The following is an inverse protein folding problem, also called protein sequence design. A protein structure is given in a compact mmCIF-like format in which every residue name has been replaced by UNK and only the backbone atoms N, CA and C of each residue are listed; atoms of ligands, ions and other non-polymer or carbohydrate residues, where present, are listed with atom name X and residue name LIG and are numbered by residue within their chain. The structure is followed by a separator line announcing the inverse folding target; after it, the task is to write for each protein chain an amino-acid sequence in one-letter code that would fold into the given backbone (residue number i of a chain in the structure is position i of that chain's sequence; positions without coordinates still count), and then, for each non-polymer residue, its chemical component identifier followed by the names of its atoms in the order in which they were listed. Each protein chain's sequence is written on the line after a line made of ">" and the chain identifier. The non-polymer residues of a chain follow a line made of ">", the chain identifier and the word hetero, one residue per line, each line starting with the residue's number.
data_IF_780731337237
#
_entry.id   IF_780731337237
#
_cell.length_a   1.000
_cell.length_b   1.000
_cell.length_c   1.000
_cell.angle_alpha   90.00
_cell.angle_beta   90.00
_cell.angle_gamma   90.00
#
_symmetry.space_group_name_H-M   'P 1'
#
loop_
_entity.id
_entity.type
_entity.pdbx_description
1 polymer ?
#
# COMPACT_ATOMS: atom_id res chain seq x y z
N UNK A 1 -18.91 68.22 -16.26
CA UNK A 1 -20.14 66.98 -16.66
C UNK A 1 -19.58 66.13 -17.36
N UNK A 2 -18.74 64.99 -17.10
CA UNK A 2 -18.01 63.70 -18.02
C UNK A 2 -19.36 63.11 -17.93
N UNK A 3 -19.41 62.64 -19.31
CA UNK A 3 -20.82 61.71 -19.41
C UNK A 3 -20.27 60.15 -19.69
N UNK A 4 -21.27 58.97 -19.27
CA UNK A 4 -20.86 57.81 -19.27
C UNK A 4 -20.22 57.18 -20.41
N UNK A 5 -19.04 56.46 -19.87
CA UNK A 5 -18.32 56.04 -21.34
C UNK A 5 -18.95 54.73 -21.40
N UNK A 6 -19.74 54.21 -22.79
CA UNK A 6 -20.14 53.42 -23.72
C UNK A 6 -19.49 52.16 -23.31
N UNK A 7 -19.72 51.32 -23.09
CA UNK A 7 -19.59 49.51 -22.77
C UNK A 7 -19.45 49.26 -23.89
N UNK A 8 -18.00 48.60 -24.75
CA UNK A 8 -18.63 48.10 -26.12
C UNK A 8 -18.87 46.73 -26.06
N UNK A 9 -20.16 46.16 -26.96
CA UNK A 9 -20.72 44.92 -27.01
C UNK A 9 -19.98 43.91 -27.65
N UNK A 10 -18.91 44.26 -28.55
CA UNK A 10 -17.97 43.49 -29.39
C UNK A 10 -16.89 43.24 -28.72
N UNK A 11 -16.79 43.42 -27.22
CA UNK A 11 -15.30 43.06 -26.65
C UNK A 11 -15.68 41.66 -25.88
N UNK A 12 -14.99 40.08 -26.94
CA UNK A 12 -14.89 39.31 -26.86
C UNK A 12 -13.80 39.08 -25.37
N UNK A 13 -14.66 38.27 -24.30
CA UNK A 13 -14.10 38.02 -22.94
C UNK A 13 -12.24 37.89 -22.92
N UNK A 14 -11.29 38.73 -23.26
CA UNK A 14 -9.88 38.14 -22.91
C UNK A 14 -9.91 36.67 -22.37
N UNK A 15 -9.76 35.40 -23.14
CA UNK A 15 -8.96 34.27 -23.20
C UNK A 15 -8.06 34.54 -21.57
N UNK A 16 -9.06 34.12 -20.41
CA UNK A 16 -8.01 33.03 -19.29
C UNK A 16 -6.90 33.07 -20.12
N UNK A 17 -5.73 33.29 -19.18
CA UNK A 17 -4.51 32.32 -20.10
C UNK A 17 -5.16 30.97 -18.81
N UNK A 18 -4.78 29.75 -19.87
CA UNK A 18 -5.43 28.26 -19.18
C UNK A 18 -4.33 28.39 -17.98
N UNK A 19 -4.97 27.14 -17.22
CA UNK A 19 -3.86 26.72 -15.96
C UNK A 19 -2.70 26.69 -16.80
N UNK A 20 -1.85 27.66 -16.06
CA UNK A 20 -0.04 27.37 -15.76
C UNK A 20 0.09 26.11 -15.47
N UNK A 21 0.23 24.90 -16.58
CA UNK A 21 0.53 23.53 -16.12
C UNK A 21 1.57 23.44 -15.79
N UNK A 22 2.95 24.38 -15.19
CA UNK A 22 4.33 24.32 -15.21
C UNK A 22 4.37 23.34 -14.15
N UNK A 23 3.51 23.16 -12.64
CA UNK A 23 4.27 22.36 -12.15
C UNK A 23 3.81 21.32 -11.71
N UNK A 24 2.80 20.58 -12.35
CA UNK A 24 2.75 19.12 -13.19
C UNK A 24 3.90 18.77 -14.14
N UNK A 25 4.21 19.79 -15.09
CA UNK A 25 4.78 19.46 -15.50
C UNK A 25 5.91 18.99 -15.24
N UNK A 26 6.33 19.91 -14.22
CA UNK A 26 8.24 20.27 -14.03
C UNK A 26 8.44 19.06 -12.76
N UNK A 27 6.93 18.96 -11.91
CA UNK A 27 6.86 18.12 -10.51
C UNK A 27 7.00 16.54 -11.43
N UNK A 28 6.24 16.57 -12.48
CA UNK A 28 6.30 14.72 -12.67
C UNK A 28 7.36 14.76 -13.50
N UNK A 29 8.22 15.65 -14.29
CA UNK A 29 9.64 15.54 -14.95
C UNK A 29 11.10 15.24 -13.87
N UNK A 30 10.53 15.88 -12.53
CA UNK A 30 11.28 15.96 -11.55
C UNK A 30 11.19 14.67 -10.88
N UNK A 31 9.89 14.01 -10.38
CA UNK A 31 10.17 12.82 -9.83
C UNK A 31 10.58 11.74 -10.78
N UNK A 32 10.41 11.74 -12.11
CA UNK A 32 10.84 10.62 -13.25
C UNK A 32 12.26 10.34 -13.20
N UNK A 33 12.70 12.02 -12.82
CA UNK A 33 14.46 11.84 -12.75
C UNK A 33 14.84 11.39 -11.69
N UNK A 34 14.53 12.08 -10.14
CA UNK A 34 14.81 11.11 -8.89
C UNK A 34 14.66 9.28 -9.08
N UNK A 35 13.71 9.08 -9.53
CA UNK A 35 13.23 7.71 -9.82
C UNK A 35 14.36 7.23 -10.21
N UNK A 36 14.65 7.54 -11.54
CA UNK A 36 15.59 7.01 -12.14
C UNK A 36 16.81 6.83 -11.48
N UNK A 37 17.24 8.04 -10.62
CA UNK A 37 18.44 7.96 -10.07
C UNK A 37 18.72 7.01 -8.81
N UNK A 38 17.35 6.82 -8.09
CA UNK A 38 17.14 5.61 -6.94
C UNK A 38 17.18 4.48 -8.00
N UNK A 39 16.78 4.21 -9.49
CA UNK A 39 16.88 2.91 -9.82
C UNK A 39 18.43 2.51 -10.56
N UNK A 40 19.10 3.47 -10.53
CA UNK A 40 20.37 3.77 -10.79
C UNK A 40 21.26 2.93 -9.82
N UNK A 41 20.86 3.39 -8.39
CA UNK A 41 21.27 3.23 -7.42
C UNK A 41 21.09 1.95 -6.22
N UNK A 42 19.50 1.14 -7.03
CA UNK A 42 19.34 0.21 -6.55
C UNK A 42 20.02 -1.22 -6.05
N UNK A 43 21.14 -1.78 -7.21
CA UNK A 43 21.87 -2.62 -7.05
C UNK A 43 22.80 -2.93 -6.22
N UNK A 44 22.58 -1.68 -5.68
CA UNK A 44 23.75 -1.53 -4.53
C UNK A 44 23.39 -1.64 -2.94
N UNK A 45 21.91 -2.07 -3.32
CA UNK A 45 21.02 -2.68 -1.70
C UNK A 45 21.33 -3.84 -2.09
N UNK A 46 21.95 -4.54 -2.82
CA UNK A 46 21.76 -6.24 -3.15
C UNK A 46 22.18 -7.08 -1.77
N UNK A 47 21.78 -7.83 -1.62
CA UNK A 47 21.94 -8.82 -1.08
C UNK A 47 23.66 -9.09 -0.65
N UNK A 48 24.29 -8.77 -1.73
CA UNK A 48 25.62 -9.15 -1.69
C UNK A 48 26.58 -8.07 -0.83
N UNK A 49 26.02 -6.97 -0.90
CA UNK A 49 26.82 -5.45 -0.45
C UNK A 49 26.09 -5.57 1.14
N UNK A 50 27.35 -5.26 1.20
CA UNK A 50 27.59 -5.50 3.57
C UNK A 50 26.63 -4.32 3.81
N UNK A 51 26.16 -3.87 4.70
CA UNK A 51 25.02 -3.03 5.55
C UNK A 51 25.54 -1.48 5.33
N UNK A 52 27.20 -1.51 5.97
CA UNK A 52 28.29 -0.68 5.88
C UNK A 52 28.12 0.23 4.75
N UNK A 53 28.06 -0.61 3.27
CA UNK A 53 28.68 -0.05 2.57
C UNK A 53 27.59 0.37 1.34
N UNK A 54 26.14 0.36 1.92
CA UNK A 54 25.01 0.56 0.60
C UNK A 54 25.12 1.90 1.25
N UNK A 55 24.35 2.48 0.09
CA UNK A 55 24.73 4.42 0.08
C UNK A 55 22.95 4.76 0.78
N UNK A 56 22.66 4.47 1.68
CA UNK A 56 21.51 4.90 2.40
C UNK A 56 21.02 6.03 2.55
N UNK A 57 22.54 7.05 3.11
CA UNK A 57 21.91 8.47 2.96
C UNK A 57 21.43 9.31 1.85
N UNK A 58 22.41 8.45 0.79
CA UNK A 58 22.08 9.19 -0.79
C UNK A 58 20.56 8.26 -0.94
N UNK A 59 20.55 7.89 -0.92
CA UNK A 59 18.94 7.03 -0.94
C UNK A 59 17.82 7.82 -0.24
N UNK A 60 18.06 8.13 0.78
CA UNK A 60 17.17 9.06 1.98
C UNK A 60 16.82 10.30 1.08
N UNK A 61 18.00 11.16 1.10
CA UNK A 61 18.11 12.40 0.24
C UNK A 61 17.11 12.09 -0.85
N UNK A 62 17.17 10.94 -1.84
CA UNK A 62 16.69 10.92 -3.25
C UNK A 62 14.93 10.95 -2.86
N UNK A 63 14.54 10.08 -1.85
CA UNK A 63 13.36 9.98 -1.63
C UNK A 63 12.56 11.14 -0.61
N UNK A 64 13.73 12.00 -0.12
CA UNK A 64 13.30 13.42 0.62
C UNK A 64 13.00 14.15 -0.74
N UNK A 65 13.71 14.24 -1.10
CA UNK A 65 13.80 15.37 -2.88
C UNK A 65 12.60 14.75 -3.54
N UNK A 66 12.30 13.80 -3.72
CA UNK A 66 10.66 13.39 -4.32
C UNK A 66 9.88 13.66 -3.45
N UNK A 67 9.95 12.97 -2.24
CA UNK A 67 8.73 13.80 -2.04
C UNK A 67 8.45 15.20 -1.64
N UNK A 68 9.32 16.13 -1.82
CA UNK A 68 9.48 17.35 -1.82
C UNK A 68 9.04 18.40 -3.28
N UNK A 69 9.00 17.06 -4.12
CA UNK A 69 8.86 17.39 -5.66
C UNK A 69 6.95 17.02 -5.66
N UNK A 70 7.10 15.98 -5.31
CA UNK A 70 5.55 15.86 -5.39
C UNK A 70 4.51 16.74 -4.52
N UNK A 71 5.22 16.76 -3.09
CA UNK A 71 4.04 17.73 -2.54
C UNK A 71 4.28 19.65 -3.02
N UNK A 72 4.72 20.10 -3.81
CA UNK A 72 4.95 20.91 -4.38
C UNK A 72 4.43 21.09 -5.89
N UNK A 73 4.26 19.53 -6.56
CA UNK A 73 2.83 19.52 -7.34
C UNK A 73 1.40 19.23 -6.74
N UNK A 74 1.22 18.81 -5.83
CA UNK A 74 0.29 18.88 -5.77
C UNK A 74 -1.11 20.15 -4.38
N UNK A 75 0.50 20.62 -4.46
CA UNK A 75 0.20 21.95 -3.75
C UNK A 75 -0.41 23.29 -4.47
N UNK A 76 0.87 23.30 -5.34
CA UNK A 76 0.89 24.42 -6.67
C UNK A 76 -0.08 24.43 -7.46
N UNK A 77 -0.52 22.42 -7.98
CA UNK A 77 -1.23 22.37 -9.35
C UNK A 77 -2.12 22.88 -9.21
N UNK A 78 -3.16 22.47 -8.12
CA UNK A 78 -5.03 23.24 -8.34
C UNK A 78 -4.83 24.70 -7.87
N UNK A 79 -3.89 25.24 -7.57
CA UNK A 79 -4.33 26.64 -7.56
C UNK A 79 -4.11 27.09 -8.94
N UNK A 80 -3.46 26.93 -10.26
CA UNK A 80 -3.29 26.48 -11.49
C UNK A 80 -4.64 26.64 -12.31
N UNK A 81 -5.39 25.96 -11.55
CA UNK A 81 -6.55 25.48 -12.33
C UNK A 81 -7.00 23.77 -12.49
N UNK A 82 -8.01 24.02 -13.57
CA UNK A 82 -8.41 22.40 -13.45
C UNK A 82 -7.33 21.59 -14.64
N UNK A 83 -7.22 20.54 -14.75
CA UNK A 83 -5.96 19.82 -15.85
C UNK A 83 -6.90 19.25 -16.57
N UNK A 84 -6.93 19.77 -18.31
CA UNK A 84 -7.36 19.74 -19.39
C UNK A 84 -6.86 17.61 -19.33
N UNK A 85 -7.79 16.89 -20.73
CA UNK A 85 -7.15 15.82 -21.22
C UNK A 85 -5.84 15.18 -21.22
N UNK A 86 -5.14 16.22 -21.94
CA UNK A 86 -3.40 16.49 -21.98
C UNK A 86 -2.94 16.14 -20.84
N UNK A 87 -3.80 16.54 -20.01
CA UNK A 87 -2.64 16.86 -18.76
C UNK A 87 -3.07 15.48 -17.79
N UNK A 88 -4.09 15.22 -17.57
CA UNK A 88 -4.79 14.14 -17.16
C UNK A 88 -3.47 12.79 -17.81
N UNK A 89 -3.51 12.67 -19.12
CA UNK A 89 -2.33 11.87 -19.76
C UNK A 89 -1.53 11.47 -19.22
N UNK A 90 -0.46 12.83 -19.23
CA UNK A 90 0.65 13.35 -18.66
C UNK A 90 0.44 12.85 -16.85
N UNK A 91 0.41 12.91 -16.22
CA UNK A 91 -0.10 12.53 -14.91
C UNK A 91 -0.35 10.85 -14.89
N UNK A 92 -0.97 10.19 -15.79
CA UNK A 92 -1.30 9.07 -15.53
C UNK A 92 0.27 8.56 -16.09
N UNK A 93 0.53 8.85 -17.81
CA UNK A 93 1.89 8.26 -18.16
C UNK A 93 3.02 8.56 -17.13
N UNK A 94 2.95 9.52 -15.72
CA UNK A 94 4.28 9.88 -15.09
C UNK A 94 4.24 8.59 -14.03
N UNK A 95 2.89 8.68 -13.73
CA UNK A 95 2.29 7.83 -12.21
C UNK A 95 2.89 6.26 -12.60
N UNK A 96 2.65 5.74 -13.66
CA UNK A 96 2.80 4.75 -14.56
C UNK A 96 4.37 4.25 -15.06
N UNK A 97 5.19 4.99 -14.92
CA UNK A 97 6.67 5.17 -15.50
C UNK A 97 7.45 4.82 -14.30
N UNK A 98 6.71 5.83 -13.28
CA UNK A 98 7.45 5.77 -11.82
C UNK A 98 7.34 4.38 -11.52
N UNK A 99 6.32 3.77 -11.53
CA UNK A 99 5.69 2.06 -10.76
C UNK A 99 6.67 1.35 -12.03
N UNK A 100 6.79 1.41 -12.77
CA UNK A 100 7.20 0.51 -13.86
C UNK A 100 9.06 0.64 -13.25
N UNK A 101 9.49 1.63 -13.85
CA UNK A 101 10.78 2.37 -13.05
C UNK A 101 11.42 1.64 -11.56
N UNK A 102 10.22 1.46 -10.50
CA UNK A 102 10.63 1.03 -9.05
C UNK A 102 10.36 -0.58 -9.34
N UNK A 103 8.96 -0.95 -10.32
CA UNK A 103 9.32 -2.29 -10.25
C UNK A 103 10.39 -2.74 -11.04
N UNK A 104 11.12 -2.87 -11.79
CA UNK A 104 12.36 -3.14 -12.40
C UNK A 104 13.74 -3.03 -11.17
N UNK A 105 13.41 -2.55 -10.11
CA UNK A 105 14.48 -2.49 -9.17
C UNK A 105 14.68 -3.60 -8.06
N UNK A 106 15.94 -3.81 -7.77
CA UNK A 106 16.59 -4.42 -6.35
C UNK A 106 15.71 -3.77 -5.27
N UNK A 107 14.67 -4.66 -4.58
CA UNK A 107 14.21 -4.35 -3.13
C UNK A 107 15.24 -3.26 -2.54
N UNK A 108 15.06 -2.10 -1.82
CA UNK A 108 16.21 -1.93 -1.13
C UNK A 108 15.41 -1.41 0.33
N UNK A 109 16.59 -2.13 0.44
CA UNK A 109 16.63 -2.41 2.68
C UNK A 109 15.10 -2.89 2.64
N UNK A 110 14.48 -4.25 1.63
CA UNK A 110 13.43 -4.70 2.11
C UNK A 110 13.57 -6.65 2.14
N UNK A 111 13.07 -7.14 2.75
CA UNK A 111 12.65 -8.72 2.87
C UNK A 111 11.78 -9.47 2.77
N UNK A 112 10.79 -8.31 3.16
CA UNK A 112 9.23 -8.92 3.46
C UNK A 112 8.57 -9.84 2.36
N UNK A 113 8.64 -9.44 1.38
CA UNK A 113 8.49 -10.47 -0.11
C UNK A 113 8.62 -11.42 0.33
N UNK A 114 9.79 -12.42 0.55
CA UNK A 114 10.22 -13.30 1.04
C UNK A 114 9.16 -14.07 1.41
N UNK A 115 8.71 -13.82 2.89
CA UNK A 115 7.36 -14.41 3.18
C UNK A 115 6.21 -14.60 2.62
N UNK A 116 6.11 -13.52 1.97
CA UNK A 116 4.58 -13.31 0.90
C UNK A 116 4.57 -14.46 -0.13
N UNK A 117 5.97 -14.66 -0.69
CA UNK A 117 6.09 -15.98 -1.46
C UNK A 117 6.05 -17.38 -0.34
N UNK A 118 6.60 -17.75 0.20
CA UNK A 118 6.35 -18.68 1.01
C UNK A 118 4.99 -18.81 1.76
N UNK A 119 4.73 -17.98 2.34
CA UNK A 119 3.04 -18.22 2.96
C UNK A 119 2.01 -18.26 1.50
N UNK A 120 2.32 -17.54 0.23
CA UNK A 120 1.74 -17.79 -0.85
C UNK A 120 1.81 -19.08 -1.06
N UNK A 121 3.16 -20.07 -1.07
CA UNK A 121 2.92 -21.31 -1.55
C UNK A 121 2.54 -22.19 -0.57
N UNK A 122 2.64 -21.89 0.79
CA UNK A 122 1.75 -22.64 1.81
C UNK A 122 0.31 -22.92 1.61
N UNK A 123 -0.25 -21.74 1.42
CA UNK A 123 -1.36 -21.56 1.04
C UNK A 123 -1.87 -21.80 -0.28
N UNK A 124 -1.40 -21.80 -1.38
CA UNK A 124 -1.54 -22.84 -2.60
C UNK A 124 -1.47 -24.01 -2.35
N UNK A 125 -0.97 -24.58 -1.50
CA UNK A 125 -0.52 -26.12 -1.78
C UNK A 125 -1.57 -26.43 -0.80
N UNK A 126 -2.76 -26.02 -0.06
CA UNK A 126 -3.51 -25.82 0.74
C UNK A 126 -3.42 -26.39 2.43
N UNK A 127 -1.74 -25.79 2.69
CA UNK A 127 -1.38 -26.33 4.15
C UNK A 127 -2.05 -24.79 5.16
N UNK A 128 -1.72 -24.92 6.15
CA UNK A 128 -1.93 -24.08 6.90
C UNK A 128 -1.14 -23.38 7.61
N UNK A 129 -1.03 -21.69 6.72
CA UNK A 129 0.10 -21.17 6.91
C UNK A 129 0.45 -20.61 8.59
N UNK A 130 -0.54 -20.60 9.35
CA UNK A 130 -0.91 -20.38 11.07
C UNK A 130 -0.12 -21.54 11.50
N UNK A 131 0.18 -22.51 10.87
CA UNK A 131 0.41 -23.65 12.13
C UNK A 131 2.01 -24.22 11.82
N UNK A 132 2.91 -24.08 11.12
CA UNK A 132 4.57 -24.39 11.12
C UNK A 132 5.10 -23.17 10.39
N UNK A 133 6.15 -23.06 11.15
CA UNK A 133 6.97 -21.73 10.86
C UNK A 133 7.81 -22.27 10.01
N UNK A 134 8.74 -21.58 9.05
CA UNK A 134 9.36 -21.85 7.93
C UNK A 134 10.62 -22.59 8.54
N UNK A 135 11.32 -22.38 9.12
CA UNK A 135 12.49 -22.90 10.05
C UNK A 135 12.05 -24.68 10.36
N UNK A 136 11.18 -24.64 10.65
CA UNK A 136 10.57 -26.02 10.63
C UNK A 136 9.87 -26.85 9.82
N UNK A 137 9.22 -26.10 8.89
CA UNK A 137 9.09 -26.93 7.07
C UNK A 137 9.68 -27.97 6.62
N UNK A 138 11.44 -28.50 7.24
CA UNK A 138 11.76 -29.09 6.47
C UNK A 138 11.56 -30.27 7.62
N UNK A 139 10.98 -29.86 9.25
CA UNK A 139 11.01 -31.39 10.01
C UNK A 139 9.18 -31.48 10.13
N UNK A 140 8.81 -30.42 9.37
CA UNK A 140 7.14 -31.17 9.39
C UNK A 140 6.76 -32.09 8.82
N UNK A 141 5.36 -32.22 8.76
CA UNK A 141 4.75 -33.16 7.68
C UNK A 141 4.93 -33.49 6.28
N UNK A 142 4.17 -34.80 5.52
CA UNK A 142 5.30 -34.84 4.07
C UNK A 142 5.05 -33.40 3.14
N UNK A 143 3.69 -32.89 3.17
CA UNK A 143 3.53 -31.73 2.08
C UNK A 143 4.54 -30.57 2.74
N UNK A 144 4.46 -30.37 4.06
CA UNK A 144 5.61 -29.30 4.33
C UNK A 144 7.43 -29.53 4.22
N UNK A 145 7.30 -30.96 4.32
CA UNK A 145 8.59 -31.16 3.44
C UNK A 145 8.94 -31.42 2.06
N UNK A 146 7.59 -31.65 1.33
CA UNK A 146 7.65 -31.64 -0.26
C UNK A 146 8.23 -29.71 -0.28
N UNK A 147 7.54 -28.70 0.35
CA UNK A 147 7.01 -27.50 -0.23
C UNK A 147 8.82 -26.76 0.11
N UNK A 148 8.97 -27.01 1.64
CA UNK A 148 10.61 -26.88 1.90
C UNK A 148 12.12 -27.22 0.60
N UNK A 149 11.66 -27.91 0.25
CA UNK A 149 12.58 -28.66 -0.82
C UNK A 149 12.34 -27.98 -1.98
N UNK A 150 11.08 -27.85 -2.18
CA UNK A 150 11.23 -26.84 -4.26
C UNK A 150 11.43 -25.43 -3.39
N UNK A 151 11.51 -24.91 -2.21
CA UNK A 151 11.85 -23.60 -2.38
C UNK A 151 13.11 -23.32 -1.81
N UNK A 152 14.04 -24.37 -1.75
CA UNK A 152 15.27 -24.31 -1.35
C UNK A 152 15.38 -23.49 -0.38
N UNK A 153 16.66 -22.79 -0.28
CA UNK A 153 17.05 -21.76 1.08
C UNK A 153 15.92 -20.83 1.07
N UNK A 154 15.14 -20.30 0.20
CA UNK A 154 13.74 -19.30 0.65
C UNK A 154 13.74 -18.84 1.91
N UNK A 155 13.34 -20.40 2.58
CA UNK A 155 13.00 -19.91 3.89
C UNK A 155 14.10 -19.39 4.59
N UNK A 156 15.24 -19.93 4.59
CA UNK A 156 16.59 -19.07 5.29
C UNK A 156 16.80 -18.14 5.58
N UNK A 157 16.67 -17.26 4.69
CA UNK A 157 16.10 -16.00 3.93
C UNK A 157 14.79 -15.36 4.49
N UNK A 158 13.66 -15.74 4.95
CA UNK A 158 12.68 -14.95 5.59
C UNK A 158 13.18 -14.07 6.89
N UNK A 159 12.50 -12.97 6.73
CA UNK A 159 12.90 -12.47 8.14
C UNK A 159 11.46 -13.08 9.22
N UNK A 160 12.57 -13.04 10.94
CA UNK A 160 11.71 -14.08 11.78
C UNK A 160 11.60 -15.36 11.19
N UNK A 161 12.19 -16.22 10.34
CA UNK A 161 12.13 -17.93 9.83
C UNK A 161 11.20 -18.55 11.04
N UNK A 162 11.63 -18.20 12.18
CA UNK A 162 11.30 -18.94 13.55
C UNK A 162 9.40 -19.21 13.95
N UNK A 163 9.15 -17.81 13.30
CA UNK A 163 7.55 -17.32 13.69
C UNK A 163 6.99 -17.56 12.30
N UNK A 164 5.87 -17.99 13.07
CA UNK A 164 4.73 -18.79 12.49
C UNK A 164 3.93 -17.12 11.26
N UNK A 165 3.33 -17.24 10.65
CA UNK A 165 2.69 -15.91 9.87
C UNK A 165 2.14 -15.28 10.47
N UNK A 166 2.10 -13.46 10.30
CA UNK A 166 1.71 -12.57 11.24
C UNK A 166 0.30 -12.34 10.11
N UNK A 167 0.66 -12.18 8.74
CA UNK A 167 0.06 -11.66 8.08
C UNK A 167 -1.97 -12.23 7.93
N UNK A 168 -2.69 -11.50 7.98
CA UNK A 168 -4.01 -12.21 8.06
C UNK A 168 -4.67 -12.78 7.05
N UNK A 169 -5.52 -13.70 6.83
CA UNK A 169 -5.96 -14.72 5.81
C UNK A 169 -6.23 -14.05 4.49
N UNK A 170 -6.98 -12.76 4.13
CA UNK A 170 -7.34 -11.91 3.09
C UNK A 170 -6.07 -11.76 2.51
N UNK A 171 -4.84 -11.52 2.84
CA UNK A 171 -3.59 -11.26 2.41
C UNK A 171 -2.62 -12.52 1.84
N UNK A 172 -3.01 -13.48 2.94
CA UNK A 172 -2.62 -14.73 2.46
C UNK A 172 -3.50 -15.35 1.04
N UNK A 173 -4.52 -14.95 0.76
CA UNK A 173 -4.95 -15.08 -0.11
C UNK A 173 -4.35 -14.67 -1.78
N UNK A 174 -3.87 -13.21 -1.43
CA UNK A 174 -3.42 -12.53 -2.66
C UNK A 174 -1.44 -13.10 -2.83
N UNK A 175 -1.28 -13.82 -1.33
CA UNK A 175 0.10 -14.16 -1.76
C UNK A 175 -0.19 -15.57 -2.40
N UNK A 176 -1.23 -16.70 -2.27
CA UNK A 176 -1.56 -17.82 -2.98
C UNK A 176 -1.55 -17.33 -4.21
N UNK A 177 -3.01 -16.08 -4.79
CA UNK A 177 -2.69 -16.12 -6.19
C UNK A 177 -1.56 -15.55 -6.62
N UNK A 178 -0.28 -15.03 -6.30
CA UNK A 178 0.26 -14.58 -6.91
C UNK A 178 1.44 -15.98 -7.30
N UNK A 179 1.55 -16.94 -5.67
CA UNK A 179 2.36 -18.17 -6.05
C UNK A 179 1.44 -18.67 -7.89
N UNK A 180 0.34 -18.95 -7.73
CA UNK A 180 -0.36 -19.45 -8.64
C UNK A 180 -0.26 -18.82 -10.44
N UNK A 181 -0.42 -17.53 -10.41
CA UNK A 181 0.30 -17.15 -11.25
C UNK A 181 1.82 -17.35 -11.95
N UNK A 182 2.58 -17.12 -10.92
CA UNK A 182 4.14 -17.85 -11.03
C UNK A 182 4.90 -18.08 -9.68
N UNK A 183 4.71 -19.37 -9.57
CA UNK A 183 5.21 -19.97 -8.20
C UNK A 183 6.86 -19.36 -7.75
N UNK A 184 7.01 -18.57 -6.49
CA UNK A 184 8.26 -17.81 -6.32
C UNK A 184 8.48 -17.12 -6.66
N UNK A 185 7.78 -15.97 -7.75
CA UNK A 185 8.01 -14.91 -8.48
C UNK A 185 7.34 -13.62 -7.81
N UNK A 186 8.99 -12.96 -7.42
CA UNK A 186 8.31 -11.48 -6.83
C UNK A 186 7.91 -11.04 -8.12
N UNK A 187 8.22 -10.71 -9.64
CA UNK A 187 7.84 -10.39 -10.96
C UNK A 187 5.81 -10.50 -10.62
N UNK A 188 5.53 -11.69 -10.47
CA UNK A 188 4.05 -12.18 -10.25
C UNK A 188 3.23 -11.27 -9.06
N UNK A 189 4.13 -11.82 -7.76
CA UNK A 189 3.23 -10.97 -6.68
C UNK A 189 3.24 -9.12 -6.72
N UNK A 190 4.27 -8.72 -7.54
CA UNK A 190 4.24 -6.79 -7.99
C UNK A 190 3.17 -6.85 -9.04
N UNK A 191 2.43 -7.86 -10.29
CA UNK A 191 1.57 -7.90 -10.78
C UNK A 191 0.15 -8.29 -10.11
N UNK A 192 0.18 -8.71 -9.57
CA UNK A 192 -1.21 -8.80 -8.09
C UNK A 192 -1.42 -7.87 -7.64
N UNK A 193 -0.29 -6.83 -7.12
CA UNK A 193 0.16 -5.57 -6.22
C UNK A 193 -0.43 -4.30 -7.12
N UNK A 194 0.49 -4.67 -8.40
CA UNK A 194 -0.26 -3.84 -9.81
C UNK A 194 -1.81 -4.03 -10.11
N UNK A 195 -2.82 -4.65 -9.85
CA UNK A 195 -3.95 -5.21 -10.19
C UNK A 195 -4.70 -4.56 -8.92
N UNK A 196 -4.12 -4.64 -7.69
CA UNK A 196 -4.84 -3.96 -6.38
C UNK A 196 -5.01 -2.45 -6.73
N UNK A 197 -3.38 -1.98 -7.04
CA UNK A 197 -3.55 -0.23 -7.42
C UNK A 197 -3.86 -0.19 -7.98
N UNK A 198 -4.40 -0.81 -9.26
CA UNK A 198 -4.98 -0.01 -10.35
C UNK A 198 -6.72 -0.42 -10.46
N UNK A 199 -6.92 -1.06 -9.12
CA UNK A 199 -8.40 -1.09 -8.71
C UNK A 199 -8.24 0.07 -7.96
N UNK A 200 -7.96 0.36 -7.29
CA UNK A 200 -7.68 1.84 -6.09
C UNK A 200 -7.80 3.04 -6.74
N UNK A 201 -6.66 2.99 -7.97
CA UNK A 201 -7.11 4.41 -8.90
C UNK A 201 -8.62 4.44 -8.97
N UNK A 202 -8.85 3.09 -9.75
CA UNK A 202 -10.18 3.38 -10.45
C UNK A 202 -11.44 3.72 -9.53
N UNK A 203 -11.26 2.97 -8.42
CA UNK A 203 -12.32 3.11 -7.41
C UNK A 203 -12.24 4.87 -6.53
N UNK A 204 -10.72 5.23 -6.17
CA UNK A 204 -10.45 6.91 -6.39
C UNK A 204 -11.11 7.57 -7.38
N UNK A 205 -10.90 7.19 -8.50
CA UNK A 205 -11.28 8.47 -9.66
C UNK A 205 -12.96 8.22 -9.58
N UNK A 206 -13.76 6.97 -9.59
CA UNK A 206 -14.72 7.31 -9.18
C UNK A 206 -15.50 7.77 -8.05
N UNK A 207 -15.18 8.24 -7.16
CA UNK A 207 -15.15 8.46 -5.76
C UNK A 207 -15.19 10.10 -6.00
N UNK A 208 -13.97 10.53 -6.92
CA UNK A 208 -13.63 11.77 -6.87
C UNK A 208 -15.11 12.73 -8.19
N UNK A 209 -15.14 11.45 -8.95
CA UNK A 209 -16.45 12.14 -9.64
C UNK A 209 -17.87 12.06 -9.13
N UNK A 210 -18.25 11.08 -8.51
CA UNK A 210 -19.15 11.36 -7.36
C UNK A 210 -19.63 11.77 -6.52
N UNK A 211 -18.12 12.94 -5.99
CA UNK A 211 -18.36 13.54 -5.05
C UNK A 211 -18.16 15.30 -5.94
N UNK A 212 -18.02 15.56 -7.27
CA UNK A 212 -18.24 16.42 -8.07
C UNK A 212 -16.62 17.21 -8.21
N UNK A 213 -15.89 16.60 -7.13
CA UNK A 213 -14.24 16.99 -7.44
C UNK A 213 -13.26 16.65 -8.55
N UNK A 214 -12.68 17.47 -8.86
CA UNK A 214 -11.00 17.34 -9.88
C UNK A 214 -10.59 16.22 -10.15
N UNK A 215 -10.77 15.68 -11.53
CA UNK A 215 -9.94 14.70 -11.31
C UNK A 215 -8.21 14.17 -11.49
N UNK A 216 -7.78 16.01 -11.40
CA UNK A 216 -6.30 16.65 -11.18
C UNK A 216 -5.84 16.15 -9.51
N UNK A 217 -7.23 15.72 -8.59
CA UNK A 217 -6.66 15.17 -7.32
C UNK A 217 -5.96 13.56 -7.02
N UNK A 218 -6.51 13.16 -8.22
CA UNK A 218 -5.76 11.31 -8.03
C UNK A 218 -4.24 11.77 -8.00
N UNK A 219 -3.68 13.14 -8.39
CA UNK A 219 -1.76 12.99 -8.29
C UNK A 219 -1.72 12.96 -7.03
N UNK A 220 -2.38 13.10 -5.65
CA UNK A 220 -2.33 12.74 -4.49
C UNK A 220 -1.79 11.05 -4.13
N UNK A 221 -2.89 10.53 -4.46
CA UNK A 221 -2.58 9.17 -4.64
C UNK A 221 -0.98 8.83 -5.58
N UNK A 222 -1.65 8.84 -7.19
CA UNK A 222 -1.12 8.51 -8.50
C UNK A 222 0.57 8.66 -8.41
N UNK A 223 0.75 9.66 -7.95
CA UNK A 223 2.02 10.24 -7.80
C UNK A 223 3.15 10.11 -6.30
N UNK A 224 2.43 9.56 -5.57
CA UNK A 224 3.35 9.82 -4.10
C UNK A 224 4.08 8.73 -4.19
N UNK A 225 5.74 9.04 -4.08
CA UNK A 225 6.45 8.79 -4.46
C UNK A 225 6.99 7.45 -3.06
N UNK A 226 6.52 7.66 -1.98
CA UNK A 226 6.36 6.69 -1.07
C UNK A 226 5.51 5.74 -1.19
N UNK A 227 4.25 5.53 -1.74
CA UNK A 227 3.43 5.29 -2.22
C UNK A 227 4.29 4.13 -3.57
N UNK A 228 4.74 4.40 -4.61
CA UNK A 228 5.75 3.81 -5.06
C UNK A 228 6.99 3.00 -5.02
N UNK A 229 7.35 3.45 -3.50
CA UNK A 229 9.02 2.85 -3.13
C UNK A 229 8.01 1.59 -2.62
N UNK A 230 7.06 1.52 -1.43
CA UNK A 230 6.51 0.89 -1.03
C UNK A 230 6.00 -0.46 -1.88
N UNK A 231 5.29 0.16 -2.36
CA UNK A 231 4.26 -1.29 -3.28
C UNK A 231 5.64 -1.73 -4.53
N UNK A 232 6.10 -0.92 -4.95
CA UNK A 232 6.52 -1.46 -6.27
C UNK A 232 8.12 -1.87 -6.23
N UNK A 233 9.21 -0.99 -5.37
CA UNK A 233 10.56 -1.54 -4.98
C UNK A 233 10.30 -2.37 -3.82
N UNK A 234 9.80 -2.50 -2.63
CA UNK A 234 9.66 -3.34 -1.33
C UNK A 234 8.88 -4.20 -1.64
N UNK A 235 7.94 -3.96 -2.60
CA UNK A 235 6.66 -5.12 -2.51
C UNK A 235 6.14 -5.28 -1.94
N UNK A 236 5.63 -4.24 -0.81
CA UNK A 236 4.94 -4.42 0.57
C UNK A 236 3.00 -4.85 0.31
N UNK A 237 2.78 -5.73 1.22
CA UNK A 237 0.88 -5.71 0.66
C UNK A 237 0.09 -4.92 1.08
N UNK A 238 0.68 -3.71 1.59
CA UNK A 238 -0.47 -2.55 2.01
C UNK A 238 -1.60 -2.37 0.99
N UNK A 239 -1.02 -2.16 -0.53
CA UNK A 239 -2.27 -1.95 -1.04
C UNK A 239 -2.93 -2.73 -1.72
N UNK A 240 -2.70 -3.39 -1.01
CA UNK A 240 -4.05 -4.73 -1.80
C UNK A 240 -5.13 -4.53 -0.23
N UNK A 241 -5.09 -3.67 0.92
CA UNK A 241 -6.37 -3.46 1.67
C UNK A 241 -7.24 -2.08 1.29
N UNK A 242 -6.39 -1.44 0.19
CA UNK A 242 -7.02 -0.07 0.01
C UNK A 242 -8.29 -0.01 -1.18
N UNK A 243 -7.85 -1.17 -2.53
CA UNK A 243 -9.28 -1.08 -3.41
C UNK A 243 -10.22 -0.99 -2.18
N UNK A 244 -10.25 -2.29 -1.09
CA UNK A 244 -11.71 -3.19 -0.23
C UNK A 244 -12.24 -2.10 0.73
N UNK A 245 -11.38 -1.14 1.43
CA UNK A 245 -11.24 -0.01 1.77
C UNK A 245 -12.52 1.15 1.10
N UNK A 246 -11.79 1.54 -0.11
CA UNK A 246 -13.11 2.60 -1.34
C UNK A 246 -13.57 1.66 -1.72
N UNK A 247 -13.66 0.62 -1.43
CA UNK A 247 -15.37 -0.44 -2.36
C UNK A 247 -16.36 -0.53 -1.03
N UNK A 248 -15.54 -0.43 0.53
CA UNK A 248 -16.38 -0.43 1.54
C UNK A 248 -17.16 1.28 1.72
N UNK A 249 -16.50 2.37 1.54
CA UNK A 249 -17.24 3.72 1.40
C UNK A 249 -17.75 4.23 0.41
N UNK A 250 -17.46 3.37 -0.53
CA UNK A 250 -18.90 3.38 -2.17
C UNK A 250 -19.62 3.02 -1.76
N UNK A 251 -19.68 1.85 -0.77
CA UNK A 251 -21.22 0.88 -0.66
C UNK A 251 -21.59 1.58 0.67
N UNK A 252 -20.80 2.29 1.59
CA UNK A 252 -21.16 3.34 2.59
C UNK A 252 -21.86 4.31 2.27
N UNK A 253 -21.28 4.93 0.88
CA UNK A 253 -21.95 6.18 0.52
C UNK A 253 -23.42 5.84 -0.05
N UNK A 254 -23.32 4.55 -0.74
CA UNK A 254 -24.42 4.19 -1.22
C UNK A 254 -25.89 3.45 -0.28
N UNK A 255 -25.70 3.82 0.92
CA UNK A 255 -26.64 3.45 1.93
C UNK A 255 -26.80 1.92 1.92
N UNK A 256 -25.79 1.30 1.99
CA UNK A 256 -25.49 -0.57 1.95
C UNK A 256 -24.69 -0.93 2.91
N UNK A 257 -25.20 -0.96 4.33
CA UNK A 257 -24.58 -1.28 5.50
C UNK A 257 -23.70 -2.57 5.47
N UNK A 258 -24.83 -3.90 5.11
CA UNK A 258 -24.58 -5.18 5.19
C UNK A 258 -22.95 -4.95 3.96
N UNK A 259 -22.87 -4.99 2.93
CA UNK A 259 -21.95 -5.07 2.14
C UNK A 259 -20.27 -3.92 2.70
N UNK A 260 -20.75 -3.20 3.19
CA UNK A 260 -19.84 -1.89 3.99
C UNK A 260 -19.48 -2.62 5.08
N UNK A 261 -19.98 -3.42 6.10
CA UNK A 261 -19.19 -4.40 6.84
C UNK A 261 -18.46 -5.91 6.49
N UNK A 262 -18.86 -6.26 5.67
CA UNK A 262 -18.43 -7.58 4.65
C UNK A 262 -17.13 -7.08 3.98
N UNK A 263 -17.03 -6.09 3.78
CA UNK A 263 -15.85 -5.65 2.97
C UNK A 263 -14.68 -4.87 3.78
N UNK A 264 -15.27 -4.31 4.57
CA UNK A 264 -14.22 -3.99 5.87
C UNK A 264 -13.81 -4.94 6.95
N UNK A 265 -14.48 -6.00 6.80
CA UNK A 265 -14.19 -7.49 7.36
C UNK A 265 -12.90 -8.47 6.19
N UNK A 266 -13.27 -8.46 5.04
CA UNK A 266 -11.98 -8.26 4.08
C UNK A 266 -10.93 -7.36 4.39
N UNK A 267 -11.00 -6.25 4.08
CA UNK A 267 -9.66 -5.42 4.28
C UNK A 267 -9.15 -5.71 5.92
N UNK A 268 -9.72 -5.56 6.95
CA UNK A 268 -9.13 -6.38 8.19
C UNK A 268 -8.04 -7.43 8.41
N UNK A 269 -9.06 -8.23 6.98
CA UNK A 269 -8.18 -9.49 6.79
C UNK A 269 -6.93 -9.16 5.96
N UNK A 270 -6.65 -8.40 5.64
CA UNK A 270 -5.08 -7.70 4.98
C UNK A 270 -4.31 -7.22 6.23
N UNK A 271 -5.03 -6.15 6.58
CA UNK A 271 -4.22 -5.60 7.78
C UNK A 271 -5.51 -5.33 8.72
N UNK A 272 -5.24 -5.12 10.23
CA UNK A 272 -6.27 -4.86 11.35
C UNK A 272 -7.03 -3.62 11.26
N UNK A 273 -6.16 -2.33 10.63
CA UNK A 273 -6.39 -0.84 10.74
C UNK A 273 -7.93 -0.24 9.90
N UNK A 274 -8.38 -1.26 9.12
CA UNK A 274 -9.54 -1.21 8.54
C UNK A 274 -10.63 -1.60 9.30
N UNK A 275 -10.69 -1.85 10.29
CA UNK A 275 -11.31 -2.19 11.50
C UNK A 275 -12.13 -0.55 12.06
N UNK A 276 -10.79 -0.22 12.49
CA UNK A 276 -11.34 1.44 13.30
C UNK A 276 -12.12 2.23 12.26
N UNK A 277 -12.19 1.73 11.01
CA UNK A 277 -13.49 2.82 10.38
C UNK A 277 -14.71 2.45 10.26
N UNK A 278 -14.85 1.54 10.97
CA UNK A 278 -16.43 0.81 10.78
C UNK A 278 -17.33 1.40 11.24
N UNK A 279 -17.24 2.18 12.93
CA UNK A 279 -18.43 2.41 13.31
C UNK A 279 -18.36 4.07 12.55
N UNK A 280 -17.59 4.65 11.70
CA UNK A 280 -17.54 6.00 10.55
C UNK A 280 -18.52 5.43 9.34
N UNK A 281 -17.82 4.34 8.85
CA UNK A 281 -18.45 3.78 7.98
C UNK A 281 -20.24 3.30 7.90
N UNK A 282 -20.99 2.51 9.24
CA UNK A 282 -21.68 2.21 9.18
C UNK A 282 -23.03 3.16 9.93
N UNK A 283 -22.24 3.69 10.49
CA UNK A 283 -23.03 5.48 10.86
C UNK A 283 -23.71 5.91 9.53
N UNK A 284 -22.26 6.36 7.97
CA UNK A 284 -22.33 6.69 6.70
C UNK A 284 -23.61 5.93 6.40
N UNK A 285 -23.33 4.41 6.18
CA UNK A 285 -24.28 3.55 5.88
C UNK A 285 -25.61 3.23 6.09
N UNK A 286 -25.67 3.20 7.28
CA UNK A 286 -27.27 2.93 8.72
C UNK A 286 -27.98 4.26 8.35
N UNK A 287 -27.97 5.19 7.66
CA UNK A 287 -28.33 6.76 8.11
C UNK A 287 -29.28 6.60 9.16
N UNK A 288 -28.58 5.86 10.32
CA UNK A 288 -29.14 6.75 11.96
C UNK A 288 -30.49 5.31 11.90
N UNK A 289 -30.71 3.93 11.06
CA UNK A 289 -31.37 2.96 11.60
C UNK A 289 -30.69 2.03 12.23
N UNK A 290 -30.83 1.62 13.55
CA UNK A 290 -30.16 0.43 14.28
C UNK A 290 -29.87 -0.37 13.10
N UNK A 291 -31.37 -1.18 13.37
CA UNK A 291 -31.33 -2.17 12.63
C UNK A 291 -30.12 -2.53 11.33
N UNK A 292 -30.37 -1.56 10.40
CA UNK A 292 -29.55 -1.36 8.94
C UNK A 292 -27.92 -1.77 9.21
N UNK A 293 -27.55 -0.30 10.77
CA UNK A 293 -26.64 -0.70 11.31
C UNK A 293 -25.90 -1.83 12.24
N UNK A 294 -26.47 -2.68 12.90
CA UNK A 294 -26.56 -4.03 13.13
C UNK A 294 -26.20 -5.30 12.01
N UNK A 295 -27.23 -4.86 10.90
CA UNK A 295 -26.87 -5.87 9.96
C UNK A 295 -25.28 -5.83 9.10
N UNK A 296 -24.73 -4.26 9.07
CA UNK A 296 -23.53 -3.99 8.47
C UNK A 296 -22.22 -4.74 9.71
N UNK A 297 -22.44 -4.30 11.36
CA UNK A 297 -21.75 -4.82 12.03
C UNK A 297 -22.08 -6.76 12.27
N UNK A 298 -23.01 -7.23 11.95
CA UNK A 298 -22.66 -8.57 11.96
C UNK A 298 -22.06 -9.20 10.06
N UNK A 299 -22.19 -8.59 9.43
CA UNK A 299 -21.79 -9.04 7.96
C UNK A 299 -20.15 -8.56 8.32
N UNK A 300 -19.57 -7.87 8.76
CA UNK A 300 -18.13 -7.12 9.45
C UNK A 300 -17.86 -8.76 10.70
N UNK A 301 -18.53 -8.59 11.65
CA UNK A 301 -18.34 -9.76 12.67
C UNK A 301 -18.43 -11.66 11.87
N UNK A 302 -19.11 -11.57 11.12
CA UNK A 302 -19.28 -13.07 10.15
C UNK A 302 -17.68 -13.32 9.25
N UNK A 303 -17.69 -12.09 8.61
CA UNK A 303 -16.18 -11.91 8.10
C UNK A 303 -15.01 -12.18 8.98
N UNK A 304 -14.69 -11.21 9.70
CA UNK A 304 -13.76 -11.39 10.59
C UNK A 304 -13.41 -12.94 11.28
N UNK A 305 -15.01 -13.71 11.41
CA UNK A 305 -14.89 -14.76 12.39
C UNK A 305 -14.38 -15.86 11.21
N UNK A 306 -14.72 -15.92 10.08
CA UNK A 306 -14.66 -16.66 9.18
C UNK A 306 -12.89 -16.92 9.03
N UNK A 307 -12.58 -15.50 8.70
CA UNK A 307 -11.18 -15.57 8.58
C UNK A 307 -10.18 -15.88 9.92
N UNK A 308 -10.14 -15.86 10.71
CA UNK A 308 -10.15 -15.84 12.17
C UNK A 308 -9.72 -18.03 12.46
N UNK A 309 -10.71 -18.04 11.16
CA UNK A 309 -11.08 -19.96 11.34
C UNK A 309 -9.06 -20.42 11.65
N UNK A 310 -8.99 -20.11 10.00
CA UNK A 310 -7.41 -20.81 10.02
C UNK A 310 -6.40 -20.52 10.79
N UNK A 311 -6.28 -18.80 11.59
CA UNK A 311 -5.91 -19.09 12.76
C UNK A 311 -5.52 -19.54 13.89
N UNK A 312 -6.94 -19.58 14.47
CA UNK A 312 -7.04 -19.90 15.82
C UNK A 312 -6.98 -21.76 15.52
N UNK A 313 -7.33 -22.19 14.33
CA UNK A 313 -6.96 -23.77 13.78
C UNK A 313 -5.12 -24.09 13.92
N UNK A 314 -4.30 -22.73 13.91
CA UNK A 314 -2.94 -23.27 13.73
C UNK A 314 -1.81 -22.80 14.88
N UNK A 315 -3.08 -22.13 16.17
CA UNK A 315 -2.48 -22.42 17.02
C UNK A 315 -1.76 -20.64 17.57
N UNK A 316 -2.38 -20.20 18.98
CA UNK A 316 -2.25 -18.71 19.52
C UNK A 316 -1.12 -19.00 20.46
N UNK A 317 -0.21 -19.99 20.66
CA UNK A 317 1.24 -20.06 20.98
C UNK A 317 2.09 -18.65 20.47
N UNK A 318 3.33 -18.52 21.82
CA UNK A 318 4.49 -17.92 20.99
C UNK A 318 4.61 -17.76 19.99
N UNK A 319 5.16 -18.62 19.37
CA UNK A 319 5.40 -18.92 18.02
C UNK A 319 4.45 -18.43 17.11
N UNK A 320 3.54 -17.95 17.18
CA UNK A 320 2.17 -17.21 16.50
C UNK A 320 2.73 -15.72 15.95
N UNK A 321 3.22 -15.46 14.79
CA UNK A 321 3.23 -14.55 14.60
C UNK A 321 2.43 -13.22 15.12
N UNK A 322 1.25 -13.59 15.13
CA UNK A 322 0.28 -12.18 15.45
C UNK A 322 0.48 -12.09 16.92
N UNK A 323 1.13 -13.31 18.23
CA UNK A 323 1.11 -12.86 19.06
C UNK A 323 2.40 -12.42 19.90
N UNK A 324 3.05 -12.77 18.94
CA UNK A 324 4.76 -12.13 18.77
C UNK A 324 4.83 -10.79 18.70
N UNK A 325 3.89 -10.57 17.75
CA UNK A 325 3.62 -9.26 17.28
C UNK A 325 3.32 -8.03 18.12
N UNK A 326 2.02 -8.70 18.89
CA UNK A 326 1.39 -8.19 20.03
C UNK A 326 2.11 -7.65 21.55
N UNK A 327 3.18 -8.83 21.44
CA UNK A 327 3.80 -8.67 22.86
C UNK A 327 4.98 -8.44 22.82
N UNK A 328 6.21 -8.33 21.99
CA UNK A 328 7.73 -8.56 21.59
C UNK A 328 7.94 -6.62 20.64
N UNK A 329 6.79 -6.79 19.59
CA UNK A 329 7.01 -5.59 18.33
C UNK A 329 6.95 -4.17 18.94
N UNK A 330 8.51 -3.94 18.54
CA UNK A 330 8.52 -2.47 18.66
C UNK A 330 8.73 -1.64 17.56
N UNK A 331 7.28 -0.52 17.83
CA UNK A 331 7.45 0.23 16.51
C UNK A 331 8.01 1.76 17.07
N UNK A 332 8.91 2.29 15.72
CA UNK A 332 8.86 3.73 15.42
C UNK A 332 10.73 3.66 15.86
N UNK A 333 11.41 2.52 15.73
CA UNK A 333 12.97 2.49 16.11
C UNK A 333 13.49 3.78 16.19
N UNK A 334 13.51 4.68 15.48
CA UNK A 334 14.04 6.46 15.22
C UNK A 334 14.10 6.90 16.63
N UNK A 335 12.95 7.57 16.81
CA UNK A 335 12.30 8.19 18.28
C UNK A 335 12.90 7.19 19.78
N UNK A 336 12.34 5.58 19.23
CA UNK A 336 12.65 4.77 20.61
C UNK A 336 13.92 4.85 20.72
N UNK A 337 15.29 4.78 19.51
CA UNK A 337 16.20 4.52 19.79
C UNK A 337 16.70 6.37 20.33
N UNK A 338 16.24 7.17 19.88
CA UNK A 338 16.86 8.65 20.31
C UNK A 338 16.46 8.59 21.77
N UNK A 339 15.28 8.16 22.40
CA UNK A 339 14.99 7.96 23.57
C UNK A 339 16.03 6.94 24.40
N UNK A 340 16.13 6.02 24.00
CA UNK A 340 16.69 4.87 24.49
C UNK A 340 18.64 5.17 24.53
N UNK A 341 19.12 5.93 23.55
CA UNK A 341 20.20 6.97 23.76
C UNK A 341 20.18 7.93 24.16
N UNK A 342 19.26 8.62 24.66
CA UNK A 342 19.39 9.67 25.73
C UNK A 342 19.36 9.49 26.99
N UNK A 343 18.53 8.24 27.19
CA UNK A 343 18.54 7.32 28.46
C UNK A 343 19.62 7.12 28.96
N UNK A 344 20.28 5.89 27.86
CA UNK A 344 21.56 5.22 28.46
C UNK A 344 22.91 6.88 28.34
N UNK A 345 22.84 7.35 27.26
CA UNK A 345 23.81 8.67 27.98
C UNK A 345 23.83 9.01 29.47
N UNK A 346 22.02 9.00 29.74
CA UNK A 346 21.85 10.35 31.33
C UNK A 346 22.70 9.25 32.50
N UNK A 347 22.50 7.42 32.55
CA UNK A 347 22.72 6.51 33.01
C UNK A 347 24.32 6.42 33.00
N UNK A 348 25.29 6.56 31.98
CA UNK A 348 26.55 6.91 31.83
C UNK A 348 27.23 5.11 31.71
N UNK A 349 26.02 4.42 30.98
CA UNK A 349 26.39 3.42 30.26
C UNK A 349 26.70 3.06 28.94
#
# INVERSE_FOLDING_TARGET
>A
MAGPARRDPHRLPARRPGPRAGPWIAGGAALLVLQGAVAVLSPRFGPAVPMALRPIGWFVALQAAAGGAYLWAVLAGPRRGEPGPRMLAWMLAVGLAMRLAAGLTAPVLENDFERYLWDGAVTAAGLNPYAVAPAEARDGGPGWRRLAAVAGDLPARINHPDLKTVYPPTAQAAFALAHLVRPWSLGAWRAVLAAFDLAALGLLALLLRLAGRSPGRLLVYWWNPLLVKEVYNSAHVDVVALPLVLLALLLALRGRPAGTGGVLGLAAGVKLWPALLLPAFLRRAAGGRWSAGAAGGLAFAVAAAVLAVPVVAGGLDPSSGLVAYADRWEMNDGPFMLVLWGWRGLLGS
#
